data_IF_664487783305
#
_entry.id   IF_664487783305
#
_cell.length_a   1.000
_cell.length_b   1.000
_cell.length_c   1.000
_cell.angle_alpha   90.00
_cell.angle_beta   90.00
_cell.angle_gamma   90.00
#
_symmetry.space_group_name_H-M   'P 1'
#
loop_
_entity.id
_entity.type
_entity.pdbx_description
1 polymer ?
#
# COMPACT_ATOMS: atom_id res chain seq x y z
N UNK A 1 12.39 -5.50 16.33
CA UNK A 1 11.44 -5.93 15.60
C UNK A 1 10.87 -7.34 16.25
N UNK A 2 9.68 -7.71 17.22
CA UNK A 2 8.87 -8.68 17.46
C UNK A 2 8.50 -9.68 16.06
N UNK A 3 8.47 -10.81 16.84
CA UNK A 3 7.53 -11.78 15.32
C UNK A 3 5.84 -11.06 15.01
N UNK A 4 5.34 -11.15 16.05
CA UNK A 4 3.96 -10.19 15.94
C UNK A 4 4.28 -8.95 14.94
N UNK A 5 5.01 -7.95 15.14
CA UNK A 5 5.08 -6.60 14.59
C UNK A 5 5.87 -7.28 12.65
N UNK A 6 6.54 -7.87 12.77
CA UNK A 6 6.58 -8.44 11.41
C UNK A 6 5.69 -8.98 10.66
N UNK A 7 4.74 -10.15 11.02
CA UNK A 7 3.76 -9.98 10.46
C UNK A 7 2.65 -9.16 10.09
N UNK A 8 2.23 -8.18 11.01
CA UNK A 8 1.73 -6.91 10.78
C UNK A 8 2.47 -6.08 9.51
N UNK A 9 3.48 -5.99 9.67
CA UNK A 9 4.62 -5.30 8.61
C UNK A 9 4.23 -6.21 7.33
N UNK A 10 4.47 -7.18 7.24
CA UNK A 10 4.01 -7.99 5.92
C UNK A 10 2.37 -7.89 5.54
N UNK A 11 1.63 -7.87 5.99
CA UNK A 11 0.35 -7.53 5.98
C UNK A 11 -0.19 -6.42 5.34
N UNK A 12 0.68 -5.42 6.05
CA UNK A 12 0.82 -4.11 5.53
C UNK A 12 1.25 -3.94 4.26
N UNK A 13 2.82 -4.45 3.77
CA UNK A 13 2.95 -4.45 2.91
C UNK A 13 2.16 -5.07 1.09
N UNK A 14 1.62 -6.45 2.04
CA UNK A 14 0.57 -6.87 0.66
C UNK A 14 -0.26 -6.02 0.55
N UNK A 15 -1.08 -5.34 1.36
CA UNK A 15 -2.05 -4.39 1.12
C UNK A 15 -1.86 -3.41 0.48
N UNK A 16 -0.54 -2.41 0.22
CA UNK A 16 -0.15 -1.37 -0.54
C UNK A 16 0.44 -1.95 -1.67
N UNK A 17 0.60 -3.32 -1.64
CA UNK A 17 0.78 -3.86 -3.46
C UNK A 17 -0.24 -4.26 -3.74
N UNK A 18 -1.28 -4.75 -2.92
CA UNK A 18 -2.87 -4.82 -3.92
C UNK A 18 -3.16 -3.66 -4.50
N UNK A 19 -3.01 -2.55 -3.79
CA UNK A 19 -4.14 -1.14 -3.89
C UNK A 19 -2.69 -0.26 -5.12
N UNK A 20 -1.58 -0.85 -4.85
CA UNK A 20 -0.69 -0.22 -6.46
C UNK A 20 -1.49 -0.96 -7.60
N UNK A 21 -1.62 -2.54 -7.66
CA UNK A 21 -1.81 -3.56 -8.69
C UNK A 21 -3.21 -2.78 -9.56
N UNK A 22 -4.14 -2.37 -8.42
CA UNK A 22 -5.67 -1.99 -8.80
C UNK A 22 -5.37 -0.40 -9.49
N UNK A 23 -4.42 0.44 -9.06
CA UNK A 23 -4.62 1.60 -9.46
C UNK A 23 -4.03 1.69 -10.87
N UNK A 24 -2.29 0.61 -11.23
CA UNK A 24 -2.26 0.31 -12.27
C UNK A 24 -3.43 -0.14 -13.06
N UNK A 25 -4.15 -1.29 -12.86
CA UNK A 25 -5.45 -1.57 -13.42
C UNK A 25 -5.90 -0.58 -14.20
N UNK A 26 -6.53 0.20 -13.50
CA UNK A 26 -7.25 0.91 -13.56
C UNK A 26 -6.91 2.50 -14.50
N UNK A 27 -5.47 2.62 -14.29
CA UNK A 27 -4.78 3.50 -15.38
C UNK A 27 -5.14 3.04 -16.72
N UNK A 28 -4.57 1.69 -16.64
CA UNK A 28 -4.54 1.07 -18.18
C UNK A 28 -6.10 1.30 -18.44
N UNK A 29 -7.29 0.96 -17.85
CA UNK A 29 -8.49 1.16 -18.50
C UNK A 29 -8.76 2.46 -18.55
N UNK A 30 -8.12 3.81 -18.24
CA UNK A 30 -8.81 4.98 -18.18
C UNK A 30 -9.58 5.85 -17.15
N UNK A 31 -9.82 4.82 -15.94
CA UNK A 31 -10.48 4.75 -14.87
C UNK A 31 -9.33 5.84 -13.66
N UNK A 32 -8.90 6.86 -14.23
CA UNK A 32 -8.08 8.06 -13.63
C UNK A 32 -8.86 8.05 -12.18
N UNK A 33 -9.99 8.49 -11.92
CA UNK A 33 -10.31 8.42 -10.73
C UNK A 33 -10.53 7.42 -9.64
N UNK A 34 -10.21 6.07 -10.09
CA UNK A 34 -10.09 4.85 -8.99
C UNK A 34 -8.64 4.46 -9.06
N UNK A 35 -8.23 4.58 -9.75
CA UNK A 35 -6.45 4.91 -10.04
C UNK A 35 -5.72 6.23 -8.57
N UNK A 36 -6.42 6.85 -8.79
CA UNK A 36 -6.08 8.11 -7.68
C UNK A 36 -6.49 7.73 -6.07
N UNK A 37 -8.02 6.84 -5.98
CA UNK A 37 -7.75 6.57 -4.54
C UNK A 37 -7.23 5.53 -4.17
N UNK A 38 -7.23 4.62 -5.09
CA UNK A 38 -6.46 3.56 -4.84
C UNK A 38 -4.83 3.87 -4.68
N UNK A 39 -4.45 5.06 -5.00
CA UNK A 39 -3.11 5.76 -4.95
C UNK A 39 -2.91 6.60 -3.39
N UNK A 40 -3.99 7.18 -3.39
CA UNK A 40 -4.06 7.28 -2.00
C UNK A 40 -4.09 6.87 -0.74
N UNK A 41 -5.02 6.15 -0.66
CA UNK A 41 -4.56 4.74 0.23
C UNK A 41 -3.37 3.97 0.45
N UNK A 42 -2.66 4.15 -0.31
CA UNK A 42 -1.00 3.59 -0.37
C UNK A 42 -0.45 5.41 -0.05
N UNK A 43 -0.62 5.50 -0.18
CA UNK A 43 -0.42 7.00 0.57
C UNK A 43 -0.34 7.23 2.02
N UNK A 44 -1.78 6.85 2.43
CA UNK A 44 -1.88 6.65 4.05
C UNK A 44 -1.39 5.78 4.57
N UNK A 45 -0.53 4.61 4.48
CA UNK A 45 0.00 3.58 4.52
C UNK A 45 1.46 3.85 4.82
N UNK A 46 2.46 4.75 3.93
CA UNK A 46 3.61 4.85 3.64
C UNK A 46 4.42 5.09 5.23
N UNK A 47 3.43 6.46 5.58
CA UNK A 47 4.35 6.84 7.11
C UNK A 47 4.43 5.59 8.00
N UNK A 48 3.45 5.08 7.97
CA UNK A 48 3.78 3.56 9.15
C UNK A 48 4.43 2.91 8.84
N UNK A 49 4.39 2.08 7.74
CA UNK A 49 5.44 1.33 6.80
C UNK A 49 7.68 2.12 7.07
N UNK A 50 7.18 3.60 6.65
CA UNK A 50 8.35 3.51 6.37
C UNK A 50 9.26 3.40 7.93
N UNK A 51 8.82 3.83 8.97
CA UNK A 51 8.98 3.88 10.69
C UNK A 51 9.06 2.79 10.89
N UNK A 52 8.19 1.32 10.61
CA UNK A 52 8.41 0.35 10.80
C UNK A 52 9.78 -0.21 10.28
N UNK A 53 9.81 -0.22 9.00
CA UNK A 53 11.20 -0.74 7.78
C UNK A 53 12.50 0.26 8.69
N UNK A 54 12.98 1.40 8.80
CA UNK A 54 13.60 2.05 9.75
C UNK A 54 14.04 1.99 10.58
N UNK A 55 13.53 1.55 11.52
CA UNK A 55 13.69 0.49 12.50
C UNK A 55 14.65 -0.87 12.59
#
# INVERSE_FOLDING_TARGET
MTEQEKVRLDEQLKQAAKQLTHALHALRTGQNQHAAVYVGNVQNLLPGLRMRLGR
#
